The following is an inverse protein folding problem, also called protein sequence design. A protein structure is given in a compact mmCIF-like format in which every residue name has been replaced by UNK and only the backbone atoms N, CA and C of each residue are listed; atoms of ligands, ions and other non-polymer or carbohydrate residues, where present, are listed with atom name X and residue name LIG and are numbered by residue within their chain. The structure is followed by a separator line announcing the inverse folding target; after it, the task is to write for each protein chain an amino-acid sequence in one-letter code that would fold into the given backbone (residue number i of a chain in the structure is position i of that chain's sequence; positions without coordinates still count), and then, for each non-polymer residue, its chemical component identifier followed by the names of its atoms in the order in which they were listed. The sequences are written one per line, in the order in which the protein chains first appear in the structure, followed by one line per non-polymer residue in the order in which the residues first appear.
data_IF_004212799864
#
_entry.id   IF_004212799864
#
_cell.length_a   1.000
_cell.length_b   1.000
_cell.length_c   1.000
_cell.angle_alpha   90.00
_cell.angle_beta   90.00
_cell.angle_gamma   90.00
#
_symmetry.space_group_name_H-M   'P 1'
#
loop_
_entity.id
_entity.type
_entity.pdbx_description
1 polymer ?
#
# COMPACT_ATOMS: atom_id res chain seq x y z
N UNK A 1 -40.86 6.82 12.72
CA UNK A 1 -40.20 5.03 11.42
C UNK A 1 -38.83 5.85 11.16
N UNK A 2 -38.08 4.77 11.60
CA UNK A 2 -36.18 5.26 11.48
C UNK A 2 -36.25 4.07 10.49
N UNK A 3 -35.73 5.07 8.98
CA UNK A 3 -35.23 4.30 8.06
C UNK A 3 -34.00 3.13 7.77
N UNK A 4 -34.71 2.14 7.98
CA UNK A 4 -33.11 1.10 7.98
C UNK A 4 -31.98 1.11 7.14
N UNK A 5 -31.00 1.44 7.56
CA UNK A 5 -29.78 1.68 6.24
C UNK A 5 -29.56 0.01 4.96
N UNK A 6 -29.32 0.10 4.16
CA UNK A 6 -29.12 -1.46 3.62
C UNK A 6 -27.81 -1.76 4.41
N UNK A 7 -27.85 -2.83 4.52
CA UNK A 7 -26.76 -3.88 4.70
C UNK A 7 -25.95 -3.74 3.71
N UNK A 8 -25.17 -3.25 2.87
CA UNK A 8 -24.22 -3.67 1.58
C UNK A 8 -23.39 -5.09 1.94
N UNK A 9 -24.26 -5.84 1.88
CA UNK A 9 -23.67 -7.32 2.23
C UNK A 9 -22.58 -7.61 0.64
N UNK A 10 -21.20 -7.74 1.25
CA UNK A 10 -20.01 -8.17 0.59
C UNK A 10 -20.85 -9.51 0.00
N UNK A 11 -21.04 -9.34 -1.24
CA UNK A 11 -20.78 -10.79 -2.58
C UNK A 11 -19.44 -11.03 -1.64
N UNK A 12 -19.25 -12.01 -1.52
CA UNK A 12 -17.65 -12.87 -1.36
C UNK A 12 -17.56 -13.50 -2.87
N UNK A 13 -16.09 -12.83 -3.47
CA UNK A 13 -16.11 -12.94 -4.43
C UNK A 13 -14.80 -14.39 -4.02
N UNK A 14 -15.64 -15.56 -2.74
CA UNK A 14 -14.52 -16.35 -2.56
C UNK A 14 -13.90 -17.00 -3.28
N UNK A 15 -12.34 -17.05 -3.45
CA UNK A 15 -11.50 -17.59 -4.34
C UNK A 15 -11.00 -16.88 -5.44
N UNK A 16 -10.75 -15.63 -5.09
CA UNK A 16 -9.90 -14.93 -6.00
C UNK A 16 -8.84 -14.67 -5.66
N UNK A 17 -7.05 -15.11 -5.42
CA UNK A 17 -6.38 -15.17 -4.12
C UNK A 17 -6.32 -13.48 -4.90
N UNK A 18 -6.31 -12.59 -3.07
CA UNK A 18 -5.68 -11.45 -2.71
C UNK A 18 -4.33 -11.19 -3.81
N UNK A 19 -4.23 -10.80 -4.68
CA UNK A 19 -2.62 -10.57 -5.28
C UNK A 19 -1.69 -10.40 -4.53
N UNK A 20 -0.71 -10.80 -4.80
CA UNK A 20 0.89 -10.71 -4.02
C UNK A 20 0.97 -8.87 -4.29
N UNK A 21 0.42 -8.59 -2.95
CA UNK A 21 1.20 -7.18 -2.73
C UNK A 21 2.51 -6.72 -2.85
N UNK A 22 3.38 -5.73 -4.03
CA UNK A 22 4.82 -5.50 -2.98
C UNK A 22 4.81 -4.73 -2.01
N UNK A 23 5.45 -5.61 -1.24
CA UNK A 23 5.89 -5.06 0.39
C UNK A 23 6.75 -4.24 0.59
N UNK A 24 7.14 -3.32 1.15
CA UNK A 24 8.53 -2.61 1.57
C UNK A 24 8.46 -2.39 3.18
N UNK A 25 9.31 -2.42 4.45
CA UNK A 25 9.55 -2.32 5.57
C UNK A 25 10.23 -1.58 6.09
N UNK A 26 10.14 -0.66 7.01
CA UNK A 26 11.03 -0.10 8.00
C UNK A 26 10.37 0.15 9.24
N UNK A 27 11.66 -0.33 10.29
CA UNK A 27 11.18 0.00 11.77
C UNK A 27 12.11 0.82 12.12
N UNK A 28 11.24 1.84 12.95
CA UNK A 28 12.12 3.31 13.62
C UNK A 28 13.02 2.41 14.49
N UNK A 29 12.64 0.82 15.04
CA UNK A 29 13.66 0.69 16.23
C UNK A 29 14.98 0.23 15.74
N UNK A 30 15.97 1.31 16.10
CA UNK A 30 17.58 1.34 16.23
C UNK A 30 17.37 1.51 14.66
N UNK A 31 16.89 2.59 14.23
CA UNK A 31 17.13 2.94 12.79
C UNK A 31 18.29 4.04 12.55
N UNK A 32 18.96 4.04 11.56
CA UNK A 32 19.82 4.92 11.36
C UNK A 32 19.34 5.57 9.75
N UNK A 33 20.84 6.47 9.43
CA UNK A 33 20.47 6.60 8.57
C UNK A 33 20.68 5.74 6.92
N UNK A 34 21.34 5.49 7.82
CA UNK A 34 21.51 3.73 6.45
C UNK A 34 20.23 3.05 6.00
N UNK A 35 19.83 2.69 7.54
CA UNK A 35 18.65 1.77 7.64
C UNK A 35 17.27 2.94 6.55
N UNK A 36 16.96 4.00 7.22
CA UNK A 36 16.23 4.50 6.21
C UNK A 36 16.47 4.82 5.13
N UNK A 37 17.96 5.27 4.01
CA UNK A 37 18.04 4.69 2.61
C UNK A 37 17.74 4.49 1.75
N UNK A 38 18.07 2.63 2.72
CA UNK A 38 17.66 1.72 2.51
C UNK A 38 15.88 1.45 2.18
N UNK A 39 15.48 1.42 2.55
CA UNK A 39 14.34 1.44 2.56
C UNK A 39 13.36 2.52 1.32
N UNK A 40 14.14 3.46 1.86
CA UNK A 40 13.56 4.71 0.58
C UNK A 40 13.87 4.24 -0.86
N UNK A 41 15.09 3.12 -0.92
CA UNK A 41 15.67 2.98 -1.95
C UNK A 41 14.32 1.67 -2.30
N UNK A 42 14.13 0.97 -1.69
CA UNK A 42 13.52 -0.25 -1.94
C UNK A 42 12.29 0.10 -2.32
N UNK A 43 10.99 1.21 -1.34
CA UNK A 43 10.06 1.53 -1.91
C UNK A 43 10.16 2.83 -3.27
N UNK A 44 11.12 3.23 -3.55
CA UNK A 44 11.21 4.00 -4.61
C UNK A 44 11.77 2.42 -6.02
N UNK A 45 12.20 1.52 -5.59
CA UNK A 45 12.10 0.61 -6.77
C UNK A 45 10.69 0.11 -6.80
N UNK A 46 10.23 -0.33 -5.59
CA UNK A 46 8.42 -1.01 -5.66
C UNK A 46 7.58 0.43 -6.74
N UNK A 47 7.31 1.10 -6.31
CA UNK A 47 6.97 2.65 -7.41
C UNK A 47 7.22 2.72 -8.37
N UNK A 48 8.58 2.39 -8.92
CA UNK A 48 8.68 2.61 -10.23
C UNK A 48 8.93 0.61 -11.31
N UNK A 49 8.37 0.49 -10.19
CA UNK A 49 8.52 -0.84 -11.55
C UNK A 49 8.32 -1.33 -12.26
N UNK A 50 7.14 -0.34 -12.56
CA UNK A 50 6.36 -0.25 -14.30
C UNK A 50 6.36 1.42 -14.87
N UNK A 51 7.00 2.58 -14.06
CA UNK A 51 7.13 3.30 -14.48
C UNK A 51 7.89 3.69 -15.78
N UNK A 52 8.07 4.38 -16.28
CA UNK A 52 8.68 4.59 -17.85
C UNK A 52 9.70 5.49 -17.69
N UNK A 53 10.98 4.73 -17.67
CA UNK A 53 12.48 4.90 -17.38
C UNK A 53 13.36 5.21 -18.54
N UNK A 54 13.09 6.02 -19.80
CA UNK A 54 13.46 6.55 -21.27
C UNK A 54 14.10 7.36 -20.41
N UNK A 55 13.71 8.40 -19.46
CA UNK A 55 14.47 9.82 -18.55
C UNK A 55 15.18 9.30 -17.40
N UNK A 56 16.12 10.76 -16.91
CA UNK A 56 17.26 10.56 -15.84
C UNK A 56 16.38 9.99 -14.69
N UNK A 57 14.37 10.93 -14.86
CA UNK A 57 14.08 10.76 -13.39
C UNK A 57 12.58 10.49 -14.51
N UNK A 58 12.31 8.85 -13.86
CA UNK A 58 11.35 7.73 -14.02
C UNK A 58 9.80 8.71 -14.14
N UNK A 59 8.94 8.45 -14.83
CA UNK A 59 7.94 9.09 -14.59
C UNK A 59 6.75 7.67 -14.22
N UNK A 60 5.84 8.29 -13.26
CA UNK A 60 5.31 7.32 -12.41
C UNK A 60 4.40 6.15 -13.38
N UNK A 61 3.99 5.27 -13.05
CA UNK A 61 2.89 4.53 -14.13
C UNK A 61 1.66 5.04 -14.08
N UNK A 62 1.14 5.28 -14.87
CA UNK A 62 -0.33 5.33 -15.18
C UNK A 62 -1.54 4.27 -14.41
N UNK A 63 -2.69 5.09 -13.79
CA UNK A 63 -3.29 4.21 -13.20
C UNK A 63 -4.06 3.15 -14.24
N UNK A 64 -4.21 2.09 -13.49
CA UNK A 64 -4.46 0.92 -14.32
C UNK A 64 -5.76 0.48 -14.31
N UNK A 65 -6.88 0.68 -15.52
CA UNK A 65 -8.40 0.46 -15.65
C UNK A 65 -9.11 -0.25 -14.96
N UNK A 66 -8.33 -1.35 -13.89
CA UNK A 66 -8.81 -2.47 -12.62
C UNK A 66 -8.26 -1.93 -11.29
N UNK A 67 -9.29 -1.67 -10.75
CA UNK A 67 -9.09 -1.01 -9.17
C UNK A 67 -8.51 -2.19 -8.48
N UNK A 68 -9.16 -3.45 -8.72
CA UNK A 68 -8.51 -4.38 -7.94
C UNK A 68 -7.27 -5.45 -8.40
N UNK A 69 -6.49 -4.39 -9.36
CA UNK A 69 -5.30 -5.03 -10.02
C UNK A 69 -4.27 -4.30 -8.93
N UNK A 70 -3.59 -5.28 -8.04
CA UNK A 70 -2.55 -5.04 -6.84
C UNK A 70 -1.68 -4.85 -7.53
N UNK A 71 -1.23 -4.59 -8.48
CA UNK A 71 0.26 -4.00 -9.13
C UNK A 71 -0.19 -1.86 -9.56
N UNK A 72 -1.14 -2.16 -8.91
CA UNK A 72 -1.51 -0.16 -8.66
C UNK A 72 -1.29 -0.25 -7.06
N UNK A 73 -1.03 -0.77 -6.41
CA UNK A 73 -0.39 -0.54 -4.85
C UNK A 73 0.46 -0.91 -4.54
N UNK A 74 1.37 -0.76 -3.88
CA UNK A 74 2.80 -1.12 -2.68
C UNK A 74 1.92 -0.90 -1.33
N UNK A 75 2.43 -2.14 -0.67
CA UNK A 75 2.30 -1.70 1.03
C UNK A 75 3.26 -1.31 1.59
N UNK A 76 3.32 -0.40 2.77
CA UNK A 76 5.00 0.06 3.24
C UNK A 76 3.94 -0.31 4.63
N UNK A 77 5.16 -1.20 4.89
CA UNK A 77 4.78 -1.33 6.94
C UNK A 77 5.67 -0.90 7.66
N UNK A 78 5.18 -0.04 8.41
CA UNK A 78 5.56 1.00 9.31
C UNK A 78 5.88 0.46 10.85
N UNK A 79 6.68 -0.19 11.36
CA UNK A 79 7.09 -0.35 12.65
C UNK A 79 7.95 -0.04 14.02
N UNK A 80 7.21 0.26 15.18
CA UNK A 80 8.70 0.33 15.85
C UNK A 80 8.53 -0.54 17.18
N UNK A 81 9.00 -0.16 18.03
CA UNK A 81 9.23 -1.02 19.66
C UNK A 81 7.93 -2.24 19.83
N UNK A 82 7.18 -1.51 19.65
CA UNK A 82 5.46 -1.90 20.14
C UNK A 82 4.75 -2.16 19.10
N UNK A 83 4.28 -1.95 18.08
CA UNK A 83 3.43 -2.37 17.15
C UNK A 83 3.94 -1.79 15.28
N UNK A 84 3.30 -2.50 14.29
CA UNK A 84 3.41 -2.44 13.22
C UNK A 84 2.10 -1.75 12.80
N UNK A 85 2.17 -0.95 11.49
CA UNK A 85 0.91 -0.64 10.75
C UNK A 85 1.27 -0.69 9.21
N UNK A 86 0.13 -1.38 8.18
CA UNK A 86 0.50 -1.03 7.01
C UNK A 86 -0.11 -0.33 6.06
N UNK A 87 0.50 0.96 5.60
CA UNK A 87 0.07 1.87 4.65
C UNK A 87 0.15 1.25 2.99
N UNK A 88 -1.32 1.68 2.40
CA UNK A 88 -1.23 1.07 1.30
C UNK A 88 -1.26 2.86 0.37
N UNK A 89 -0.27 2.26 -0.45
CA UNK A 89 -0.24 3.14 -1.24
C UNK A 89 -0.18 3.52 -2.69
N UNK A 90 -1.34 4.18 -3.49
CA UNK A 90 -1.22 4.23 -5.30
C UNK A 90 0.20 4.33 -5.81
N UNK A 91 0.31 3.20 -6.36
CA UNK A 91 2.00 3.93 -7.55
C UNK A 91 1.61 4.76 -8.52
N UNK A 92 0.64 5.14 -8.64
CA UNK A 92 0.57 6.91 -9.92
C UNK A 92 0.76 7.96 -9.16
N UNK A 93 0.52 8.16 -7.87
CA UNK A 93 0.83 9.24 -8.02
C UNK A 93 1.19 9.38 -6.29
N UNK A 94 1.69 8.01 -5.48
CA UNK A 94 2.22 8.00 -4.55
C UNK A 94 1.42 8.07 -2.75
N UNK A 95 0.25 8.62 -3.47
CA UNK A 95 -0.72 9.25 -2.18
C UNK A 95 -1.40 8.02 -1.28
N UNK A 96 -1.18 7.76 0.39
CA UNK A 96 -1.74 7.01 0.96
C UNK A 96 -2.91 7.13 1.18
N UNK A 97 -3.39 6.15 0.56
CA UNK A 97 -5.33 5.42 0.24
C UNK A 97 -5.71 5.26 1.58
N UNK A 98 -5.50 4.73 2.76
CA UNK A 98 -5.90 3.92 4.03
C UNK A 98 -4.73 3.75 4.68
N UNK A 99 -4.67 3.30 6.03
CA UNK A 99 -3.73 2.59 6.93
C UNK A 99 -4.54 0.76 7.54
N UNK A 100 -3.90 0.06 7.90
CA UNK A 100 -4.34 -0.93 8.95
C UNK A 100 -3.20 -1.20 9.98
N UNK A 101 -3.80 -1.34 11.03
CA UNK A 101 -3.51 -1.61 12.18
C UNK A 101 -2.72 -2.97 12.18
N UNK A 102 -1.68 -3.63 12.55
CA UNK A 102 -1.31 -5.07 12.45
C UNK A 102 -2.09 -5.64 13.01
N UNK A 103 -2.30 -6.16 14.16
CA UNK A 103 -3.43 -6.61 14.37
C UNK A 103 -4.77 -6.57 14.64
N UNK A 104 -5.06 -5.67 13.68
CA UNK A 104 -6.71 -5.28 13.69
C UNK A 104 -7.18 -5.77 12.72
N UNK A 105 -9.15 -6.51 13.04
CA UNK A 105 -9.48 -7.17 11.66
C UNK A 105 -10.18 -5.67 10.75
N UNK A 106 -9.61 -4.32 11.19
CA UNK A 106 -10.40 -3.29 10.53
C UNK A 106 -9.31 -2.23 9.61
N UNK A 107 -9.28 -1.97 8.27
CA UNK A 107 -8.79 -1.03 8.11
C UNK A 107 -9.71 0.36 7.71
N UNK A 108 -8.67 1.62 7.56
CA UNK A 108 -8.85 2.76 7.67
C UNK A 108 -8.49 3.74 6.18
N UNK A 109 -9.85 4.11 5.71
CA UNK A 109 -9.38 5.12 4.16
C UNK A 109 -10.01 6.34 4.01
N UNK A 110 -9.64 7.27 3.58
CA UNK A 110 -9.49 8.58 3.69
C UNK A 110 -11.20 8.78 3.25
#
# INVERSE_FOLDING_TARGET
MVEKRPRITTIQNENKPIGIFREVRFTTEGANRGSYQRFMNELYDALTERADKSGVIPVLPSPLPKPDDHRQYVLAELSNEYQSIKLALNVSDVYILGYHPGDSDTSYFF
#
